data_IF_021636935168
#
_entry.id   IF_021636935168
#
_cell.length_a   1.000
_cell.length_b   1.000
_cell.length_c   1.000
_cell.angle_alpha   90.00
_cell.angle_beta   90.00
_cell.angle_gamma   90.00
#
_symmetry.space_group_name_H-M   'P 1'
#
loop_
_entity.id
_entity.type
_entity.pdbx_description
1 polymer ?
#
# COMPACT_ATOMS: atom_id res chain seq x y z
N UNK A 1 7.76 -9.88 22.40
CA UNK A 1 7.91 -11.51 22.18
C UNK A 1 7.85 -11.82 20.51
N UNK A 2 7.61 -10.98 19.72
CA UNK A 2 7.22 -10.82 18.14
C UNK A 2 8.39 -10.89 17.55
N UNK A 3 9.47 -9.84 18.02
CA UNK A 3 10.58 -9.86 17.05
C UNK A 3 11.59 -11.20 16.83
N UNK A 4 11.09 -11.82 17.92
CA UNK A 4 12.32 -13.06 17.74
C UNK A 4 11.37 -14.40 16.75
N UNK A 5 10.38 -13.89 16.32
CA UNK A 5 9.62 -14.91 15.31
C UNK A 5 9.94 -14.71 13.73
N UNK A 6 10.65 -13.29 13.48
CA UNK A 6 11.10 -13.48 12.08
C UNK A 6 12.86 -13.59 11.72
N UNK A 7 13.11 -13.37 13.03
CA UNK A 7 14.38 -13.94 12.95
C UNK A 7 14.91 -15.64 13.38
N UNK A 8 14.11 -15.98 14.04
CA UNK A 8 14.44 -17.29 13.94
C UNK A 8 14.22 -18.39 12.94
N UNK A 9 13.19 -17.62 11.66
CA UNK A 9 13.27 -18.71 10.37
C UNK A 9 14.57 -19.08 9.60
N UNK A 10 14.34 -20.10 9.39
CA UNK A 10 15.98 -20.48 9.03
C UNK A 10 16.28 -19.72 7.78
N UNK A 11 17.14 -19.00 8.06
CA UNK A 11 17.71 -17.58 7.12
C UNK A 11 17.35 -17.85 5.74
N UNK A 12 17.58 -19.39 5.17
CA UNK A 12 17.91 -18.99 3.46
C UNK A 12 16.32 -18.89 3.15
N UNK A 13 15.10 -19.43 3.80
CA UNK A 13 14.05 -19.35 3.03
C UNK A 13 13.16 -18.29 3.36
N UNK A 14 13.22 -17.49 4.08
CA UNK A 14 12.79 -16.09 4.26
C UNK A 14 13.44 -14.66 3.44
N UNK A 15 14.44 -14.89 3.40
CA UNK A 15 15.38 -14.16 2.49
C UNK A 15 14.38 -13.30 1.33
N UNK A 16 13.65 -14.49 0.52
CA UNK A 16 12.54 -13.32 -0.58
C UNK A 16 11.48 -12.38 0.33
N UNK A 17 11.11 -13.00 1.10
CA UNK A 17 10.22 -12.52 1.80
C UNK A 17 10.16 -11.09 2.97
N UNK A 18 11.31 -11.03 3.05
CA UNK A 18 12.14 -9.89 3.68
C UNK A 18 12.18 -8.75 2.92
N UNK A 19 12.44 -9.03 1.26
CA UNK A 19 12.84 -8.92 0.41
C UNK A 19 11.59 -7.43 -0.47
N UNK A 20 10.40 -8.70 -0.23
CA UNK A 20 8.85 -8.41 -0.84
C UNK A 20 8.27 -7.07 0.16
N UNK A 21 8.59 -7.61 1.67
CA UNK A 21 8.34 -6.26 3.09
C UNK A 21 9.15 -5.33 2.45
N UNK A 22 10.17 -5.35 2.36
CA UNK A 22 10.78 -4.00 2.40
C UNK A 22 10.32 -3.03 1.35
N UNK A 23 10.39 -3.54 -0.26
CA UNK A 23 9.44 -3.37 -0.83
C UNK A 23 8.52 -2.32 -0.70
N UNK A 24 6.86 -3.04 -0.30
CA UNK A 24 5.86 -3.16 0.68
C UNK A 24 6.02 -1.65 2.05
N UNK A 25 7.41 -1.90 2.48
CA UNK A 25 7.19 -0.86 3.44
C UNK A 25 7.63 0.70 2.86
N UNK A 26 8.07 0.38 1.79
CA UNK A 26 8.97 1.91 1.12
C UNK A 26 8.01 2.39 0.65
N UNK A 27 7.08 1.55 -0.52
CA UNK A 27 6.44 2.10 -1.02
C UNK A 27 5.18 2.66 0.13
N UNK A 28 4.46 2.40 0.81
CA UNK A 28 3.51 2.67 1.50
C UNK A 28 4.48 3.92 2.68
N UNK A 29 5.34 3.82 3.09
CA UNK A 29 6.55 5.03 3.29
C UNK A 29 6.12 5.81 2.69
N UNK A 30 6.38 5.92 1.23
CA UNK A 30 6.05 7.17 0.36
C UNK A 30 4.64 7.54 0.14
N UNK A 31 3.52 7.01 0.36
CA UNK A 31 2.59 7.15 0.03
C UNK A 31 2.35 8.05 1.16
N UNK A 32 2.23 7.12 2.66
CA UNK A 32 2.22 7.86 3.53
C UNK A 32 2.82 9.88 3.56
N UNK A 33 3.94 9.53 3.21
CA UNK A 33 4.44 11.41 2.74
C UNK A 33 3.84 11.58 1.64
N UNK A 34 3.36 11.54 0.94
CA UNK A 34 2.69 11.89 -0.01
C UNK A 34 2.03 12.68 0.40
N UNK A 35 0.25 12.03 1.04
CA UNK A 35 -0.57 12.44 2.00
C UNK A 35 -0.38 13.12 3.19
N UNK A 36 0.67 13.23 3.76
CA UNK A 36 0.74 14.17 4.73
C UNK A 36 1.35 15.57 4.24
N UNK A 37 2.05 15.70 2.88
CA UNK A 37 2.18 16.90 1.87
C UNK A 37 0.94 17.35 1.66
N UNK A 38 0.69 16.60 0.57
CA UNK A 38 -1.00 17.41 0.72
C UNK A 38 -1.50 17.56 1.62
N UNK A 39 -2.09 17.23 2.91
CA UNK A 39 -2.70 17.23 4.00
C UNK A 39 -2.07 19.23 4.39
N UNK A 40 -0.34 18.96 4.35
CA UNK A 40 0.20 20.28 4.99
C UNK A 40 0.16 21.31 3.92
N UNK A 41 0.04 21.35 2.54
CA UNK A 41 -0.22 22.21 1.58
C UNK A 41 -1.75 22.47 1.57
N UNK A 42 -2.62 21.53 1.45
CA UNK A 42 -4.46 22.10 0.93
C UNK A 42 -4.73 22.07 2.46
N UNK A 43 -4.71 21.26 3.87
CA UNK A 43 -5.66 20.91 4.90
C UNK A 43 -5.89 19.73 4.94
N UNK A 44 -7.07 19.35 6.08
CA UNK A 44 -7.83 18.27 5.81
C UNK A 44 -8.58 18.19 4.98
N UNK A 45 -8.86 17.58 4.19
CA UNK A 45 -10.27 17.27 3.48
C UNK A 45 -9.21 17.96 1.98
N UNK A 46 -8.06 18.62 1.54
CA UNK A 46 -7.65 19.36 0.63
C UNK A 46 -8.14 19.07 -0.80
N UNK A 47 -8.50 18.02 -0.65
CA UNK A 47 -8.78 17.42 -2.14
C UNK A 47 -10.38 17.74 -2.65
N UNK A 48 -10.78 19.22 -2.72
CA UNK A 48 -11.76 19.83 -2.76
C UNK A 48 -12.62 19.37 -4.38
N UNK A 49 -11.65 19.42 -5.00
CA UNK A 49 -11.90 19.09 -6.20
C UNK A 49 -12.37 17.71 -6.81
N UNK A 50 -12.90 16.91 -5.66
CA UNK A 50 -13.44 15.64 -5.99
C UNK A 50 -14.71 15.18 -4.77
N UNK A 51 -15.28 14.71 -5.07
CA UNK A 51 -16.62 14.30 -4.23
C UNK A 51 -16.37 13.95 -2.96
N UNK A 52 -16.70 14.74 -1.82
CA UNK A 52 -16.51 14.37 -0.33
C UNK A 52 -15.69 12.82 0.02
N UNK A 53 -16.62 11.55 -0.48
CA UNK A 53 -16.12 10.27 -0.23
C UNK A 53 -14.75 9.84 -0.79
N UNK A 54 -14.65 10.41 -1.66
CA UNK A 54 -13.20 10.16 -2.51
C UNK A 54 -12.15 11.42 -1.78
N UNK A 55 -12.56 12.29 -1.46
CA UNK A 55 -11.01 13.04 -0.63
C UNK A 55 -11.09 12.70 0.43
N UNK A 56 -12.45 12.28 1.36
CA UNK A 56 -12.09 11.16 3.00
C UNK A 56 -11.16 10.16 2.56
N UNK A 57 -11.59 9.33 1.44
CA UNK A 57 -10.65 8.25 1.30
C UNK A 57 -9.02 8.44 1.26
N UNK A 58 -8.67 9.41 0.68
CA UNK A 58 -7.55 10.03 0.80
C UNK A 58 -6.92 10.40 1.06
N UNK A 59 -7.15 10.91 1.71
CA UNK A 59 -7.10 11.75 3.64
C UNK A 59 -6.81 10.30 5.01
N UNK A 60 -7.40 9.51 4.66
CA UNK A 60 -7.16 8.21 5.62
C UNK A 60 -6.40 7.51 5.22
N UNK A 61 -6.04 7.34 3.89
CA UNK A 61 -4.74 6.96 3.30
C UNK A 61 -3.32 7.54 4.48
N UNK A 62 -3.08 8.42 4.53
CA UNK A 62 -2.38 9.05 5.59
C UNK A 62 -2.25 7.96 7.08
N UNK A 63 -3.24 7.60 7.16
CA UNK A 63 -3.55 6.60 8.49
C UNK A 63 -3.46 5.21 7.95
N UNK A 64 -3.92 4.65 6.82
CA UNK A 64 -4.10 3.01 6.42
C UNK A 64 -2.70 3.03 5.51
N UNK A 65 -1.79 3.31 5.44
CA UNK A 65 -0.98 3.17 4.81
C UNK A 65 -0.12 2.76 5.90
N UNK A 66 0.94 4.15 7.00
CA UNK A 66 1.24 2.96 8.11
C UNK A 66 1.05 2.49 9.22
N UNK A 67 -0.14 2.03 8.80
CA UNK A 67 -1.44 0.82 9.59
C UNK A 67 -0.30 -0.56 8.98
N UNK A 68 -0.59 -0.10 7.41
CA UNK A 68 -0.30 -1.68 7.01
C UNK A 68 1.36 -1.96 7.25
N UNK A 69 2.61 -0.69 7.08
CA UNK A 69 3.69 -1.02 7.49
C UNK A 69 3.53 -1.81 9.32
N UNK A 70 2.99 -1.29 9.85
CA UNK A 70 3.24 -1.78 11.00
C UNK A 70 2.18 -2.94 11.19
N UNK A 71 0.91 -3.34 10.00
CA UNK A 71 0.89 -4.87 10.55
C UNK A 71 1.57 -6.22 9.79
N UNK A 72 2.57 -5.10 8.52
CA UNK A 72 3.51 -6.37 7.36
C UNK A 72 4.78 -6.66 8.88
N UNK A 73 5.39 -5.76 9.91
CA UNK A 73 6.16 -6.07 11.18
C UNK A 73 5.61 -6.62 12.29
N UNK A 74 4.29 -6.71 11.96
CA UNK A 74 3.65 -7.50 13.63
C UNK A 74 2.91 -8.32 13.40
N UNK A 75 1.70 -8.09 12.19
CA UNK A 75 0.65 -9.54 12.04
C UNK A 75 1.09 -9.30 10.70
N UNK A 76 2.09 -10.12 9.88
CA UNK A 76 2.20 -10.12 8.89
C UNK A 76 1.19 -10.49 7.67
N UNK A 77 0.48 -11.64 7.89
CA UNK A 77 -0.84 -12.26 7.24
C UNK A 77 -2.02 -11.08 7.12
N UNK A 78 -2.33 -10.41 8.38
CA UNK A 78 -3.22 -8.98 7.95
C UNK A 78 -2.70 -7.73 7.42
N UNK A 79 -1.01 -7.61 7.45
CA UNK A 79 -0.50 -6.85 6.72
C UNK A 79 -0.75 -6.88 5.07
N UNK A 80 -0.25 -8.33 4.33
CA UNK A 80 -0.49 -8.48 3.25
C UNK A 80 -2.00 -8.42 2.73
N UNK A 81 -2.57 -8.35 3.65
CA UNK A 81 -4.48 -8.56 2.96
C UNK A 81 -4.60 -6.57 3.25
N UNK A 82 -4.37 -5.99 4.29
CA UNK A 82 -4.34 -4.73 4.25
C UNK A 82 -3.92 -3.78 2.78
N UNK A 83 -2.29 -4.55 2.18
CA UNK A 83 -1.88 -3.63 1.49
C UNK A 83 -2.52 -4.44 0.43
N UNK A 84 -3.13 -5.32 0.40
CA UNK A 84 -3.71 -5.82 -1.15
C UNK A 84 -5.31 -4.69 -1.19
N UNK A 85 -5.67 -4.69 -0.24
CA UNK A 85 -7.11 -4.29 -0.15
C UNK A 85 -6.75 -2.42 -0.64
N UNK A 86 -5.67 -1.77 0.23
CA UNK A 86 -5.37 -0.25 -0.27
C UNK A 86 -5.08 -0.45 -1.56
N UNK A 87 -4.17 -0.96 -2.26
CA UNK A 87 -3.29 -1.34 -3.57
C UNK A 87 -4.65 -1.02 -4.89
N UNK A 88 -5.50 -2.11 -4.37
CA UNK A 88 -7.01 -2.21 -5.17
C UNK A 88 -8.06 -0.92 -5.42
N UNK A 89 -7.70 -0.71 -4.04
CA UNK A 89 -8.96 0.39 -3.95
C UNK A 89 -8.32 2.03 -4.49
N UNK A 90 -7.30 1.77 -4.12
CA UNK A 90 -6.53 3.12 -4.29
C UNK A 90 -5.97 3.41 -6.23
N UNK A 91 -5.56 2.31 -6.73
CA UNK A 91 -5.46 2.08 -8.29
C UNK A 91 -7.09 2.44 -8.66
N UNK A 92 -7.90 2.05 -8.08
CA UNK A 92 -9.54 1.63 -9.08
C UNK A 92 -9.55 3.22 -8.77
N UNK A 93 -9.96 3.81 -7.81
CA UNK A 93 -10.04 5.51 -7.42
C UNK A 93 -9.60 6.11 -8.34
N UNK A 94 -8.39 6.15 -8.07
CA UNK A 94 -7.06 7.33 -8.66
C UNK A 94 -7.42 6.72 -10.43
N UNK A 95 -7.31 5.97 -11.02
CA UNK A 95 -8.10 5.50 -12.41
C UNK A 95 -9.40 6.23 -12.81
N UNK A 96 -10.57 5.78 -11.51
CA UNK A 96 -11.69 6.61 -11.97
C UNK A 96 -11.45 8.05 -12.46
N UNK A 97 -10.88 8.78 -11.30
CA UNK A 97 -10.84 10.35 -11.13
C UNK A 97 -9.78 10.35 -12.60
N UNK A 98 -8.71 9.79 -12.99
CA UNK A 98 -8.06 10.65 -13.84
C UNK A 98 -9.13 10.23 -15.13
N UNK A 99 -9.45 9.24 -15.21
CA UNK A 99 -10.43 8.90 -16.24
C UNK A 99 -11.70 10.13 -16.77
N UNK A 100 -12.24 10.24 -15.46
CA UNK A 100 -13.20 11.17 -15.11
C UNK A 100 -12.76 12.67 -15.69
N UNK A 101 -11.55 12.87 -15.19
CA UNK A 101 -11.22 14.24 -15.45
C UNK A 101 -10.40 14.69 -16.96
N UNK A 102 -9.72 13.39 -17.37
CA UNK A 102 -9.76 13.51 -19.19
C UNK A 102 -10.46 13.94 -19.54
N UNK A 103 -12.35 12.94 -19.36
CA UNK A 103 -13.38 13.23 -20.29
C UNK A 103 -13.87 14.51 -20.27
N UNK A 104 -13.58 15.30 -19.04
CA UNK A 104 -13.97 16.70 -18.63
C UNK A 104 -12.86 18.15 -19.41
N UNK A 105 -12.06 17.91 -19.24
CA UNK A 105 -10.61 18.61 -20.20
C UNK A 105 -9.75 17.99 -20.85
N UNK A 106 -10.10 16.65 -21.59
CA UNK A 106 -9.16 16.19 -22.87
C UNK A 106 -7.90 16.04 -22.24
N UNK A 107 -7.47 16.56 -20.99
CA UNK A 107 -5.95 16.20 -20.89
C UNK A 107 -5.94 14.98 -19.64
N UNK A 108 -5.08 14.22 -19.85
CA UNK A 108 -4.10 13.43 -19.43
C UNK A 108 -3.36 13.72 -18.36
N UNK A 109 -3.80 13.71 -16.59
CA UNK A 109 -2.79 13.64 -15.95
C UNK A 109 -2.49 12.34 -15.19
N UNK A 110 -1.26 11.79 -15.42
CA UNK A 110 -1.08 10.51 -14.76
C UNK A 110 0.09 10.64 -13.81
N UNK A 111 0.56 12.22 -13.02
CA UNK A 111 1.40 12.25 -11.99
C UNK A 111 1.65 11.16 -11.08
N UNK A 112 1.77 10.21 -10.34
CA UNK A 112 1.75 9.53 -9.60
C UNK A 112 1.16 7.73 -10.22
N UNK A 113 -0.14 8.18 -10.68
CA UNK A 113 -0.66 6.71 -11.11
C UNK A 113 0.02 5.74 -11.76
N UNK A 114 1.05 5.78 -12.73
CA UNK A 114 1.82 4.94 -13.08
C UNK A 114 2.99 4.79 -12.60
N UNK A 115 3.38 4.92 -11.17
CA UNK A 115 4.15 4.31 -10.05
C UNK A 115 3.24 3.67 -9.07
N UNK A 116 2.05 4.10 -8.82
CA UNK A 116 1.31 3.45 -8.09
C UNK A 116 0.78 1.91 -8.37
N UNK A 117 0.23 1.92 -9.93
CA UNK A 117 -0.16 1.06 -10.92
C UNK A 117 1.56 0.16 -10.29
N UNK A 118 2.53 0.35 -10.89
CA UNK A 118 3.31 -0.67 -10.96
C UNK A 118 3.79 -1.25 -9.36
N UNK A 119 3.61 -0.55 -8.25
CA UNK A 119 3.52 -0.68 -7.21
C UNK A 119 2.67 -1.96 -6.69
N UNK A 120 1.66 -1.45 -7.53
CA UNK A 120 0.04 -2.58 -7.19
C UNK A 120 0.49 -3.74 -7.71
N UNK A 121 1.26 -3.51 -9.20
CA UNK A 121 1.13 -5.19 -9.67
C UNK A 121 2.24 -5.77 -9.10
N UNK A 122 3.20 -5.27 -8.17
CA UNK A 122 4.35 -6.33 -7.43
C UNK A 122 3.33 -6.19 -6.29
N UNK A 123 2.49 -5.62 -5.48
CA UNK A 123 1.85 -6.16 -4.04
C UNK A 123 1.01 -7.13 -4.49
N UNK A 124 0.48 -7.23 -5.31
CA UNK A 124 -0.53 -8.44 -6.25
C UNK A 124 0.02 -9.55 -6.87
N UNK A 125 1.48 -9.48 -7.24
CA UNK A 125 2.21 -10.81 -7.91
C UNK A 125 3.09 -11.24 -6.81
N UNK A 126 3.27 -10.33 -5.50
CA UNK A 126 4.25 -11.12 -4.58
C UNK A 126 3.33 -11.22 -3.25
N UNK A 127 2.30 -11.35 -2.96
CA UNK A 127 1.31 -11.74 -1.80
C UNK A 127 1.23 -12.80 -1.72
N UNK A 128 0.32 -13.55 -2.67
CA UNK A 128 0.36 -15.19 -2.67
C UNK A 128 1.63 -15.52 -2.58
N UNK A 129 2.61 -15.11 -2.97
CA UNK A 129 4.11 -15.96 -2.71
C UNK A 129 4.37 -15.78 -0.80
N UNK A 130 4.62 -14.37 -0.84
CA UNK A 130 4.56 -14.08 0.51
C UNK A 130 3.69 -15.04 1.57
N UNK A 131 2.59 -14.67 1.17
CA UNK A 131 1.35 -15.88 2.31
C UNK A 131 1.77 -16.86 2.62
N UNK A 132 2.06 -17.66 1.31
CA UNK A 132 2.36 -19.14 1.50
C UNK A 132 3.69 -19.43 2.43
N UNK A 133 4.37 -18.52 1.87
CA UNK A 133 5.98 -18.86 2.84
C UNK A 133 5.35 -18.30 4.50
N UNK A 134 5.42 -17.47 4.81
CA UNK A 134 4.88 -17.56 6.13
C UNK A 134 3.72 -18.20 6.61
N UNK A 135 2.61 -18.76 5.76
CA UNK A 135 1.79 -19.79 6.66
C UNK A 135 2.51 -21.19 6.99
N UNK A 136 3.38 -21.41 5.34
CA UNK A 136 4.50 -22.65 6.08
C UNK A 136 5.46 -22.62 7.09
N UNK A 137 5.83 -21.63 7.13
CA UNK A 137 6.75 -21.15 8.52
C UNK A 137 6.19 -21.55 9.56
N UNK A 138 4.77 -20.79 10.07
CA UNK A 138 4.25 -20.82 11.12
C UNK A 138 3.37 -22.65 11.61
N UNK A 139 3.23 -23.43 10.42
CA UNK A 139 3.03 -24.61 10.90
C UNK A 139 4.21 -25.53 11.22
N UNK A 140 5.34 -25.15 10.79
CA UNK A 140 6.98 -25.96 11.24
C UNK A 140 7.10 -25.71 12.25
N UNK A 141 6.53 -24.48 13.03
CA UNK A 141 6.82 -24.38 14.72
C UNK A 141 5.80 -25.50 15.22
#
# INVERSE_FOLDING_TARGET
MFYHSLFNLGIKQLHPVRLIFAVYIFGFAYGTRNHIVDILADGWLGYDFVPLPINLYWTLLTFFDPLAIFLLLTFPLAGIILSGLIMASDIAINTGVTVYFYYQTGIISLDRLPLQIAFGIFVFLTSPIAWKTIKRSNRDR
#
